data_IF_234725560771
#
_entry.id   IF_234725560771
#
_cell.length_a   1.000
_cell.length_b   1.000
_cell.length_c   1.000
_cell.angle_alpha   90.00
_cell.angle_beta   90.00
_cell.angle_gamma   90.00
#
_symmetry.space_group_name_H-M   'P 1'
#
loop_
_entity.id
_entity.type
_entity.pdbx_description
1 polymer ?
#
# COMPACT_ATOMS: atom_id res chain seq x y z
N UNK A 1 -12.77 1.74 -4.76
CA UNK A 1 -13.02 2.62 -4.34
C UNK A 1 -11.50 3.64 -4.41
N UNK A 2 -11.83 4.81 -5.45
CA UNK A 2 -10.66 5.94 -5.57
C UNK A 2 -10.36 6.75 -4.91
N UNK A 3 -10.74 7.10 -3.40
CA UNK A 3 -10.50 8.11 -2.56
C UNK A 3 -9.47 8.11 -1.99
N UNK A 4 -8.76 7.06 -2.41
CA UNK A 4 -6.98 7.39 -1.91
C UNK A 4 -5.87 7.79 -2.51
N UNK A 5 -6.54 7.46 -3.96
CA UNK A 5 -5.17 7.68 -4.71
C UNK A 5 -4.89 9.40 -5.56
N UNK A 6 -6.04 10.28 -5.22
CA UNK A 6 -5.35 11.32 -5.46
C UNK A 6 -4.68 12.49 -4.04
N UNK A 7 -4.68 11.63 -2.75
CA UNK A 7 -4.01 12.08 -1.30
C UNK A 7 -2.75 11.82 -1.87
N UNK A 8 -2.21 10.23 -2.77
CA UNK A 8 -1.08 9.75 -2.51
C UNK A 8 -0.66 10.15 -3.49
N UNK A 9 -1.01 10.97 -5.09
CA UNK A 9 -0.53 11.66 -5.87
C UNK A 9 0.08 12.96 -5.30
N UNK A 10 -0.04 14.00 -4.69
CA UNK A 10 0.19 14.87 -4.33
C UNK A 10 1.38 14.44 -3.02
N UNK A 11 1.60 13.45 -2.17
CA UNK A 11 1.91 13.09 -1.16
C UNK A 11 4.33 12.70 -2.24
N UNK A 12 4.58 13.21 -1.86
CA UNK A 12 6.07 12.90 -2.10
C UNK A 12 6.45 11.38 -2.00
N UNK A 13 8.16 11.47 -2.69
CA UNK A 13 8.00 9.72 -2.62
C UNK A 13 8.36 9.40 -1.79
N UNK A 14 8.99 10.08 -0.67
CA UNK A 14 9.22 9.76 0.92
C UNK A 14 7.81 9.60 1.45
N UNK A 15 6.80 9.80 1.42
CA UNK A 15 5.71 9.50 2.31
C UNK A 15 5.16 8.97 1.58
N UNK A 16 5.36 7.71 0.25
CA UNK A 16 4.88 7.34 -0.55
C UNK A 16 5.90 5.62 0.36
N UNK A 17 6.70 5.92 0.71
CA UNK A 17 7.78 4.71 1.03
C UNK A 17 7.22 4.50 2.62
N UNK A 18 7.02 5.75 3.24
CA UNK A 18 6.61 5.53 4.86
C UNK A 18 5.33 5.20 4.69
N UNK A 19 3.93 5.23 4.04
CA UNK A 19 2.72 4.68 3.47
C UNK A 19 3.37 3.08 3.14
N UNK A 20 4.31 2.42 2.68
CA UNK A 20 4.41 1.15 2.25
C UNK A 20 5.17 0.29 3.44
N UNK A 21 5.86 1.19 4.79
CA UNK A 21 6.17 0.39 5.56
C UNK A 21 5.21 0.20 6.46
N UNK A 22 4.10 1.01 6.49
CA UNK A 22 2.97 1.42 7.53
C UNK A 22 2.55 0.07 6.53
N UNK A 23 1.95 0.45 5.90
CA UNK A 23 0.96 -1.12 4.88
C UNK A 23 1.80 -2.88 4.94
N UNK A 24 2.90 -2.82 5.57
CA UNK A 24 3.91 -3.66 5.52
C UNK A 24 3.47 -4.42 6.65
N UNK A 25 4.06 -3.18 7.83
CA UNK A 25 3.34 -3.87 9.13
C UNK A 25 2.18 -4.30 9.28
N UNK A 26 1.02 -3.17 8.93
CA UNK A 26 -0.27 -3.88 9.07
C UNK A 26 -0.72 -5.46 8.30
N UNK A 27 0.14 -5.60 7.44
CA UNK A 27 0.02 -6.98 6.66
C UNK A 27 0.54 -7.90 7.95
N UNK A 28 1.70 -8.14 8.17
CA UNK A 28 2.15 -8.40 9.56
C UNK A 28 1.22 -8.81 10.32
N UNK A 29 0.49 -7.63 11.11
CA UNK A 29 -0.28 -8.30 12.15
C UNK A 29 -1.67 -8.60 11.24
N UNK A 30 -2.01 -8.65 10.47
CA UNK A 30 -3.18 -9.63 9.77
C UNK A 30 -3.02 -10.72 9.75
N UNK A 31 -1.44 -11.02 8.96
CA UNK A 31 -1.19 -12.44 8.93
C UNK A 31 -1.05 -13.18 10.26
N UNK A 32 -0.64 -12.54 11.31
CA UNK A 32 -1.13 -13.22 13.06
C UNK A 32 -2.48 -13.32 12.93
N UNK A 33 -3.21 -12.43 12.48
CA UNK A 33 -4.60 -12.99 13.25
C UNK A 33 -5.12 -13.72 12.48
N UNK A 34 -4.87 -13.98 10.79
CA UNK A 34 -5.42 -14.67 10.28
C UNK A 34 -4.75 -16.25 10.82
N UNK A 35 -3.54 -16.58 11.51
CA UNK A 35 -2.98 -17.54 11.53
C UNK A 35 -3.74 -17.41 12.93
N UNK A 36 -4.61 -16.61 14.16
CA UNK A 36 -5.52 -17.44 14.62
C UNK A 36 -6.78 -17.41 14.34
N UNK A 37 -7.10 -17.51 13.41
CA UNK A 37 -8.50 -18.31 12.66
C UNK A 37 -9.61 -17.32 12.36
N UNK A 38 -9.11 -15.93 12.25
CA UNK A 38 -10.07 -14.64 12.02
C UNK A 38 -10.66 -14.81 10.83
N UNK A 39 -11.77 -15.21 10.35
CA UNK A 39 -11.41 -14.88 8.93
C UNK A 39 -12.25 -13.49 8.34
N UNK A 40 -12.18 -13.05 9.07
CA UNK A 40 -12.00 -11.22 8.36
C UNK A 40 -10.87 -10.68 7.89
N UNK A 41 -10.03 -11.31 8.38
CA UNK A 41 -8.30 -11.07 8.33
C UNK A 41 -8.17 -11.36 7.00
N UNK A 42 -8.84 -12.06 6.57
CA UNK A 42 -8.14 -12.33 5.25
C UNK A 42 -8.67 -11.53 3.91
N UNK A 43 -9.75 -11.22 4.41
CA UNK A 43 -10.99 -9.68 2.80
C UNK A 43 -9.29 -8.26 3.47
N UNK A 44 -9.17 -8.13 4.92
CA UNK A 44 -8.50 -7.26 5.06
C UNK A 44 -7.09 -7.28 4.57
N UNK A 45 -6.76 -8.55 4.79
CA UNK A 45 -5.30 -8.85 3.76
C UNK A 45 -5.32 -8.45 2.65
N UNK A 46 -5.93 -9.21 1.77
CA UNK A 46 -6.10 -8.52 0.47
C UNK A 46 -6.47 -7.22 -0.26
N UNK A 47 -7.39 -7.04 0.85
CA UNK A 47 -7.08 -4.81 0.63
C UNK A 47 -6.07 -4.45 0.65
N UNK A 48 -5.22 -4.80 1.90
CA UNK A 48 -4.05 -4.30 2.55
C UNK A 48 -3.17 -4.33 1.65
N UNK A 49 -2.86 -5.88 1.07
CA UNK A 49 -1.57 -6.39 -0.26
C UNK A 49 -2.24 -5.29 -1.28
N UNK A 50 -3.44 -4.53 -1.81
CA UNK A 50 -3.67 -4.35 -3.34
C UNK A 50 -3.73 -2.74 -2.84
N UNK A 51 -3.24 -2.37 -1.94
CA UNK A 51 -3.37 -0.90 -1.35
C UNK A 51 -1.48 -0.57 -1.67
N UNK A 52 -0.44 -1.37 -0.77
CA UNK A 52 0.39 -1.74 -0.98
C UNK A 52 1.19 -1.91 -2.49
N UNK A 53 0.21 -3.15 -3.31
CA UNK A 53 0.94 -2.80 -4.65
C UNK A 53 0.33 -1.13 -5.62
N UNK A 54 -0.77 -0.93 -5.24
CA UNK A 54 -0.80 0.73 -5.95
C UNK A 54 0.14 1.88 -5.30
N UNK A 55 0.58 1.59 -4.38
CA UNK A 55 1.43 2.61 -3.84
C UNK A 55 3.06 2.31 -4.31
N UNK A 56 3.59 1.15 -4.64
CA UNK A 56 4.65 1.25 -5.50
C UNK A 56 4.24 1.49 -7.03
N UNK A 57 3.56 1.61 -7.40
CA UNK A 57 2.54 1.33 -8.79
C UNK A 57 3.05 2.61 -9.21
N UNK A 58 2.43 4.05 -8.17
CA UNK A 58 2.32 5.22 -8.14
C UNK A 58 3.49 5.97 -7.89
N UNK A 59 5.31 5.20 -6.97
CA UNK A 59 6.05 4.91 -6.81
C UNK A 59 6.95 4.98 -8.36
N UNK A 60 6.43 3.80 -9.05
CA UNK A 60 7.15 3.30 -9.84
C UNK A 60 6.49 4.57 -11.39
N UNK A 61 5.09 5.08 -11.31
CA UNK A 61 5.03 6.05 -12.23
C UNK A 61 5.90 7.18 -12.04
N UNK A 62 5.87 7.81 -10.88
CA UNK A 62 6.51 8.84 -10.61
C UNK A 62 8.19 8.68 -10.98
N UNK A 63 8.80 7.68 -10.72
CA UNK A 63 9.97 7.40 -11.12
C UNK A 63 10.19 7.48 -12.83
N UNK A 64 9.23 6.98 -13.62
CA UNK A 64 9.30 7.10 -15.06
C UNK A 64 9.11 8.02 -15.70
N UNK A 65 8.13 9.36 -14.91
CA UNK A 65 7.90 10.44 -15.52
C UNK A 65 9.30 11.49 -15.01
N UNK A 66 10.04 11.06 -14.05
CA UNK A 66 11.43 11.97 -13.37
C UNK A 66 12.20 11.43 -14.79
N UNK A 67 12.43 9.92 -14.95
CA UNK A 67 13.22 9.37 -15.85
C UNK A 67 12.71 10.05 -17.22
N UNK A 68 12.04 10.78 -17.72
CA UNK A 68 11.55 10.84 -19.50
C UNK A 68 11.33 11.86 -19.77
N UNK A 69 12.22 12.80 -18.92
CA UNK A 69 12.76 14.53 -18.84
C UNK A 69 14.25 14.29 -19.75
#
# INVERSE_FOLDING_TARGET
MPRRIEKIREAGVDELLAQEKDLTETIFRLRFQLSTGQAEALKRLREAKKDLARVKTLVRAQELKAGKA
#
